data_IF_284558022571
#
_entry.id   IF_284558022571
#
_cell.length_a   1.000
_cell.length_b   1.000
_cell.length_c   1.000
_cell.angle_alpha   90.00
_cell.angle_beta   90.00
_cell.angle_gamma   90.00
#
_symmetry.space_group_name_H-M   'P 1'
#
loop_
_entity.id
_entity.type
_entity.pdbx_description
1 polymer ?
2 non-polymer ?
3 non-polymer ?
4 non-polymer ?
5 non-polymer ?
6 water ?
#
# COMPACT_ATOMS: atom_id res chain seq x y z
N UNK A 1 9.71 12.25 22.89
CA UNK A 1 9.18 12.18 21.48
C UNK A 1 9.01 10.68 21.11
N UNK A 2 7.97 10.29 20.39
CA UNK A 2 7.66 8.90 20.17
C UNK A 2 8.27 8.55 18.77
N UNK A 3 8.52 7.27 18.73
CA UNK A 3 8.95 6.60 17.46
C UNK A 3 8.60 5.13 17.68
N UNK A 4 8.58 4.41 16.53
CA UNK A 4 8.30 2.96 16.72
C UNK A 4 8.52 2.23 15.39
N UNK A 5 8.68 0.90 15.58
CA UNK A 5 8.86 0.06 14.37
C UNK A 5 7.78 -0.98 14.36
N UNK A 6 7.13 -1.17 13.26
CA UNK A 6 6.09 -2.24 13.20
C UNK A 6 6.63 -3.19 12.18
N UNK A 7 6.62 -4.44 12.37
CA UNK A 7 7.15 -5.37 11.33
C UNK A 7 6.00 -5.83 10.48
N UNK A 8 6.16 -5.86 9.18
CA UNK A 8 5.17 -6.33 8.22
C UNK A 8 5.75 -7.67 7.68
N UNK A 9 4.79 -8.40 7.18
CA UNK A 9 5.07 -9.69 6.56
C UNK A 9 4.26 -9.87 5.32
N UNK A 10 4.84 -10.30 4.26
CA UNK A 10 4.12 -10.54 3.02
C UNK A 10 3.29 -11.83 3.13
N UNK A 11 2.20 -11.85 2.48
CA UNK A 11 1.35 -13.07 2.38
C UNK A 11 1.92 -13.87 1.20
N UNK A 12 1.25 -14.97 0.78
CA UNK A 12 1.79 -15.78 -0.34
C UNK A 12 2.04 -14.93 -1.59
N UNK A 13 3.17 -15.04 -2.17
CA UNK A 13 3.57 -14.37 -3.38
C UNK A 13 3.71 -12.87 -3.17
N UNK A 14 3.78 -12.44 -1.95
CA UNK A 14 3.83 -11.00 -1.66
C UNK A 14 2.58 -10.29 -2.22
N UNK A 15 1.44 -10.89 -2.13
CA UNK A 15 0.17 -10.27 -2.61
C UNK A 15 -0.23 -9.03 -1.78
N UNK A 16 -0.04 -9.15 -0.50
CA UNK A 16 -0.29 -7.99 0.42
C UNK A 16 0.63 -8.10 1.58
N UNK A 17 0.80 -7.02 2.33
CA UNK A 17 1.67 -7.02 3.51
C UNK A 17 0.84 -6.77 4.79
N UNK A 18 0.97 -7.59 5.79
CA UNK A 18 0.11 -7.34 6.99
C UNK A 18 1.00 -7.06 8.17
N UNK A 19 0.48 -6.20 9.02
CA UNK A 19 1.18 -5.78 10.24
C UNK A 19 0.13 -5.81 11.39
N UNK A 20 0.53 -6.19 12.57
CA UNK A 20 -0.40 -6.19 13.72
C UNK A 20 -0.61 -4.77 14.24
N UNK A 21 -1.80 -4.53 14.67
CA UNK A 21 -2.31 -3.25 15.19
C UNK A 21 -3.22 -3.66 16.39
N UNK A 22 -2.98 -2.97 17.51
CA UNK A 22 -3.85 -3.31 18.67
C UNK A 22 -4.89 -2.26 18.84
N UNK A 23 -6.15 -2.65 18.78
CA UNK A 23 -7.25 -1.69 18.89
C UNK A 23 -8.07 -2.00 20.16
N UNK A 24 -8.06 -1.03 21.07
CA UNK A 24 -8.75 -1.28 22.35
C UNK A 24 -8.35 -2.67 22.92
N UNK A 25 -7.09 -3.03 22.96
CA UNK A 25 -6.75 -4.36 23.54
C UNK A 25 -6.78 -5.60 22.65
N UNK A 26 -7.44 -5.60 21.52
CA UNK A 26 -7.44 -6.73 20.61
C UNK A 26 -6.44 -6.45 19.46
N UNK A 27 -5.61 -7.43 19.16
CA UNK A 27 -4.68 -7.21 18.02
C UNK A 27 -5.28 -7.81 16.74
N UNK A 28 -5.30 -7.07 15.68
CA UNK A 28 -5.81 -7.39 14.36
C UNK A 28 -4.62 -7.30 13.35
N UNK A 29 -4.69 -8.07 12.28
CA UNK A 29 -3.60 -8.01 11.27
C UNK A 29 -4.12 -7.15 10.14
N UNK A 30 -3.58 -5.93 9.99
CA UNK A 30 -4.08 -5.00 9.00
C UNK A 30 -3.17 -4.78 7.81
N UNK A 31 -3.72 -4.39 6.72
CA UNK A 31 -2.93 -4.06 5.50
C UNK A 31 -2.70 -2.55 5.50
N UNK A 32 -1.48 -2.11 5.73
CA UNK A 32 -1.16 -0.65 5.74
C UNK A 32 -1.18 -0.17 4.30
N UNK A 33 -1.99 0.84 4.01
CA UNK A 33 -2.25 1.29 2.68
C UNK A 33 -2.00 2.77 2.51
N UNK A 34 -0.87 3.12 1.85
CA UNK A 34 -0.59 4.56 1.64
C UNK A 34 -1.47 5.07 0.49
N UNK A 35 -2.39 4.32 -0.11
CA UNK A 35 -3.25 4.77 -1.17
C UNK A 35 -4.69 5.08 -0.71
N UNK A 36 -4.87 4.96 0.59
CA UNK A 36 -6.30 5.36 1.06
C UNK A 36 -6.13 5.89 2.49
N UNK A 37 -7.19 6.66 2.93
CA UNK A 37 -7.13 7.29 4.24
C UNK A 37 -8.14 6.78 5.28
N UNK A 38 -8.64 5.61 5.18
CA UNK A 38 -9.62 5.05 6.14
C UNK A 38 -8.98 3.86 6.90
N UNK A 39 -9.14 3.88 8.21
CA UNK A 39 -8.74 2.73 9.05
C UNK A 39 -10.04 1.96 9.33
N UNK A 40 -10.24 0.84 8.66
CA UNK A 40 -11.47 0.08 8.81
C UNK A 40 -11.09 -1.33 9.21
N UNK A 41 -11.96 -1.96 9.98
CA UNK A 41 -11.74 -3.30 10.51
C UNK A 41 -12.95 -4.18 10.41
N UNK A 42 -12.67 -5.50 10.33
CA UNK A 42 -13.74 -6.53 10.43
C UNK A 42 -14.27 -6.33 11.85
N UNK A 43 -15.58 -6.42 12.05
CA UNK A 43 -16.12 -6.12 13.41
C UNK A 43 -17.22 -7.19 13.67
N UNK A 44 -17.69 -7.09 14.93
CA UNK A 44 -18.78 -7.98 15.42
C UNK A 44 -20.10 -7.54 14.80
N UNK A 45 -20.16 -6.42 14.04
CA UNK A 45 -21.40 -5.94 13.42
C UNK A 45 -21.58 -6.65 12.14
N UNK A 46 -20.56 -7.39 11.60
CA UNK A 46 -20.76 -8.16 10.38
C UNK A 46 -21.59 -9.43 10.75
N UNK A 47 -22.17 -10.00 9.76
CA UNK A 47 -22.87 -11.32 9.87
C UNK A 47 -21.88 -12.29 10.42
N UNK A 48 -22.21 -13.17 11.32
CA UNK A 48 -21.32 -14.14 11.94
C UNK A 48 -20.55 -14.97 10.93
N UNK A 49 -21.12 -15.32 9.83
CA UNK A 49 -20.33 -16.18 8.88
C UNK A 49 -19.22 -15.36 8.22
N UNK A 50 -19.29 -14.05 8.19
CA UNK A 50 -18.24 -13.24 7.60
C UNK A 50 -17.11 -12.98 8.58
N UNK A 51 -17.32 -13.22 9.85
CA UNK A 51 -16.38 -12.98 10.93
C UNK A 51 -15.39 -14.13 10.97
N UNK A 52 -15.83 -15.17 10.33
CA UNK A 52 -15.03 -16.41 10.29
C UNK A 52 -13.61 -16.30 9.73
N UNK A 53 -12.64 -16.79 10.50
CA UNK A 53 -11.26 -16.72 9.95
C UNK A 53 -10.60 -15.36 10.15
N UNK A 54 -11.22 -14.48 10.93
CA UNK A 54 -10.63 -13.16 11.17
C UNK A 54 -10.52 -12.81 12.61
N UNK A 55 -9.76 -11.85 13.01
CA UNK A 55 -9.68 -11.30 14.37
C UNK A 55 -10.66 -10.12 14.18
N UNK A 56 -11.62 -9.95 15.08
CA UNK A 56 -12.59 -8.88 14.85
C UNK A 56 -12.57 -7.89 16.03
N UNK A 57 -12.98 -6.70 15.68
CA UNK A 57 -13.06 -5.64 16.70
C UNK A 57 -14.51 -5.73 17.25
N UNK A 58 -14.61 -5.61 18.56
CA UNK A 58 -15.96 -5.55 19.19
C UNK A 58 -16.03 -4.13 19.78
N UNK A 59 -16.73 -3.27 19.04
CA UNK A 59 -16.79 -1.87 19.41
C UNK A 59 -17.43 -1.58 20.74
N UNK A 60 -18.39 -2.41 21.13
CA UNK A 60 -19.19 -2.10 22.37
C UNK A 60 -18.36 -2.27 23.61
N UNK A 61 -17.31 -3.10 23.50
CA UNK A 61 -16.38 -3.29 24.62
C UNK A 61 -15.49 -2.08 24.97
N UNK A 62 -14.91 -1.30 24.06
CA UNK A 62 -14.00 -0.23 24.41
C UNK A 62 -14.19 1.04 23.61
N UNK A 63 -14.91 0.95 22.54
CA UNK A 63 -15.13 2.07 21.63
C UNK A 63 -16.12 3.14 22.09
N UNK A 64 -15.90 4.30 21.70
CA UNK A 64 -16.89 5.40 21.94
C UNK A 64 -17.54 5.59 20.54
N UNK A 65 -18.81 5.35 20.44
CA UNK A 65 -19.53 5.53 19.14
C UNK A 65 -19.69 6.96 18.70
N UNK A 66 -19.55 7.36 17.49
CA UNK A 66 -19.82 8.63 16.90
C UNK A 66 -21.21 8.40 16.27
N UNK A 67 -22.23 8.70 17.07
CA UNK A 67 -23.62 8.44 16.59
C UNK A 67 -23.93 9.20 15.36
N UNK A 68 -24.48 8.51 14.41
CA UNK A 68 -24.85 9.11 13.12
C UNK A 68 -23.71 9.17 12.07
N UNK A 69 -22.53 8.66 12.42
CA UNK A 69 -21.47 8.83 11.38
C UNK A 69 -21.39 7.50 10.61
N UNK A 70 -21.05 7.58 9.35
CA UNK A 70 -20.91 6.47 8.44
C UNK A 70 -19.63 6.64 7.61
N UNK A 71 -19.34 5.54 6.92
CA UNK A 71 -18.12 5.60 5.98
C UNK A 71 -18.56 4.60 4.89
N UNK A 72 -17.99 4.80 3.75
CA UNK A 72 -18.27 4.02 2.55
C UNK A 72 -17.07 4.23 1.60
N UNK A 73 -16.46 3.11 1.21
CA UNK A 73 -15.27 3.29 0.29
C UNK A 73 -15.30 2.26 -0.83
N UNK A 74 -14.80 2.68 -1.98
CA UNK A 74 -14.59 1.82 -3.16
C UNK A 74 -13.11 1.84 -3.58
N UNK A 75 -12.48 0.73 -3.75
CA UNK A 75 -11.08 0.73 -4.19
C UNK A 75 -10.94 0.51 -5.67
N UNK A 76 -9.70 0.60 -6.15
CA UNK A 76 -9.28 0.45 -7.52
C UNK A 76 -9.61 -0.90 -8.17
N UNK A 77 -9.68 -2.00 -7.44
CA UNK A 77 -10.05 -3.29 -8.06
C UNK A 77 -11.55 -3.58 -7.95
N UNK A 78 -12.36 -2.60 -7.61
CA UNK A 78 -13.83 -2.74 -7.45
C UNK A 78 -14.20 -3.20 -6.05
N UNK A 79 -13.41 -3.52 -5.11
CA UNK A 79 -13.82 -3.97 -3.80
C UNK A 79 -14.37 -2.74 -3.00
N UNK A 80 -15.20 -3.01 -2.01
CA UNK A 80 -15.81 -1.92 -1.24
C UNK A 80 -16.22 -2.41 0.16
N UNK A 81 -16.46 -1.43 1.03
CA UNK A 81 -16.83 -1.73 2.45
C UNK A 81 -17.45 -0.41 2.97
N UNK A 82 -18.24 -0.63 4.03
CA UNK A 82 -18.94 0.57 4.63
C UNK A 82 -19.33 0.19 6.05
N UNK A 83 -19.71 1.19 6.86
CA UNK A 83 -20.14 0.80 8.24
C UNK A 83 -20.24 2.06 9.00
N UNK A 84 -20.03 1.93 10.30
CA UNK A 84 -20.17 3.03 11.27
C UNK A 84 -18.86 3.35 11.94
N UNK A 85 -18.84 4.29 12.85
CA UNK A 85 -17.56 4.74 13.41
C UNK A 85 -17.46 4.87 14.85
N UNK A 86 -16.34 4.47 15.42
CA UNK A 86 -16.11 4.58 16.86
C UNK A 86 -14.72 5.23 17.08
N UNK A 87 -14.47 5.72 18.28
CA UNK A 87 -13.07 6.19 18.58
C UNK A 87 -12.55 5.18 19.60
N UNK A 88 -11.26 4.87 19.48
CA UNK A 88 -10.63 3.94 20.42
C UNK A 88 -9.13 4.19 20.45
N UNK A 89 -8.46 3.37 21.26
CA UNK A 89 -6.95 3.50 21.34
C UNK A 89 -6.37 2.54 20.27
N UNK A 90 -5.45 3.16 19.50
CA UNK A 90 -4.91 2.27 18.41
C UNK A 90 -3.38 2.34 18.56
N UNK A 91 -2.79 1.15 18.72
CA UNK A 91 -1.31 1.07 18.90
C UNK A 91 -0.60 0.35 17.77
N UNK A 92 0.41 1.06 17.22
CA UNK A 92 1.20 0.46 16.11
C UNK A 92 2.68 0.55 16.47
N UNK A 93 3.37 -0.54 16.49
CA UNK A 93 4.81 -0.54 16.82
C UNK A 93 5.14 0.25 18.07
N UNK A 94 4.29 0.12 19.03
CA UNK A 94 4.39 0.76 20.30
C UNK A 94 3.98 2.23 20.23
N UNK A 95 3.51 2.82 19.23
CA UNK A 95 3.06 4.22 19.20
C UNK A 95 1.50 4.10 19.33
N UNK A 96 1.01 4.88 20.28
CA UNK A 96 -0.45 4.88 20.53
C UNK A 96 -1.16 6.18 20.17
N UNK A 97 -2.23 6.06 19.45
CA UNK A 97 -3.08 7.21 19.08
C UNK A 97 -4.26 7.03 20.03
N UNK A 98 -4.59 7.99 20.91
CA UNK A 98 -5.80 7.87 21.74
C UNK A 98 -6.93 8.63 20.99
N UNK A 99 -8.12 8.11 21.03
CA UNK A 99 -9.25 8.68 20.29
C UNK A 99 -9.18 8.63 18.77
N UNK A 100 -8.45 7.66 18.26
CA UNK A 100 -8.39 7.44 16.79
C UNK A 100 -9.73 6.92 16.25
N UNK A 101 -10.18 7.52 15.14
CA UNK A 101 -11.42 7.02 14.50
C UNK A 101 -11.22 5.61 13.96
N UNK A 102 -11.98 4.62 14.35
CA UNK A 102 -11.92 3.21 13.93
C UNK A 102 -13.25 2.97 13.19
N UNK A 103 -13.13 2.68 11.91
CA UNK A 103 -14.27 2.47 11.02
C UNK A 103 -14.67 1.01 11.06
N UNK A 104 -15.77 0.72 11.79
CA UNK A 104 -16.19 -0.69 11.96
C UNK A 104 -17.00 -1.11 10.77
N UNK A 105 -16.62 -2.22 10.09
CA UNK A 105 -17.37 -2.71 8.95
C UNK A 105 -18.72 -3.36 9.37
N UNK A 106 -19.69 -2.83 8.58
CA UNK A 106 -21.03 -3.43 8.61
C UNK A 106 -21.25 -4.24 7.30
N UNK A 107 -20.69 -3.90 6.19
CA UNK A 107 -20.82 -4.57 4.93
C UNK A 107 -19.42 -4.62 4.24
N UNK A 108 -19.11 -5.72 3.59
CA UNK A 108 -17.86 -5.90 2.85
C UNK A 108 -18.17 -6.63 1.53
N UNK A 109 -17.47 -6.27 0.42
CA UNK A 109 -17.80 -6.93 -0.86
C UNK A 109 -17.15 -8.30 -0.84
N UNK A 110 -17.43 -9.10 -1.84
CA UNK A 110 -16.91 -10.49 -1.94
C UNK A 110 -15.39 -10.62 -1.84
N UNK A 111 -14.70 -9.68 -2.46
CA UNK A 111 -13.21 -9.72 -2.38
C UNK A 111 -12.72 -9.80 -0.99
N UNK A 112 -13.27 -8.92 -0.08
CA UNK A 112 -12.81 -8.97 1.33
C UNK A 112 -13.33 -10.20 2.07
N UNK A 113 -14.51 -10.59 1.71
CA UNK A 113 -15.16 -11.78 2.32
C UNK A 113 -14.23 -13.00 2.02
N UNK A 114 -13.61 -13.01 0.86
CA UNK A 114 -12.76 -14.18 0.57
C UNK A 114 -11.36 -14.00 1.01
N UNK A 115 -10.89 -12.83 1.37
CA UNK A 115 -9.50 -12.64 1.79
C UNK A 115 -9.34 -12.83 3.28
N UNK A 116 -8.84 -13.92 3.76
CA UNK A 116 -8.67 -14.08 5.22
C UNK A 116 -7.25 -13.69 5.65
N UNK A 117 -6.50 -13.10 4.75
CA UNK A 117 -5.10 -12.68 5.09
C UNK A 117 -5.11 -11.37 5.96
N UNK A 118 -6.17 -10.59 5.88
CA UNK A 118 -6.16 -9.38 6.74
C UNK A 118 -7.53 -9.30 7.46
N UNK A 119 -7.48 -8.41 8.42
CA UNK A 119 -8.71 -8.04 9.21
C UNK A 119 -9.09 -6.59 8.93
N UNK A 120 -8.66 -6.01 7.83
CA UNK A 120 -9.00 -4.63 7.48
C UNK A 120 -7.72 -3.87 6.99
N UNK A 121 -7.91 -2.58 6.78
CA UNK A 121 -6.91 -1.69 6.24
C UNK A 121 -6.56 -0.54 7.18
N UNK A 122 -5.29 -0.13 7.17
CA UNK A 122 -4.91 1.10 7.94
C UNK A 122 -4.46 2.09 6.91
N UNK A 123 -5.24 3.15 6.66
CA UNK A 123 -4.88 4.08 5.63
C UNK A 123 -3.74 5.02 6.02
N UNK A 124 -2.87 5.32 5.07
CA UNK A 124 -1.80 6.27 5.32
C UNK A 124 -1.68 7.35 4.23
N UNK A 125 -2.65 7.50 3.44
CA UNK A 125 -2.74 8.63 2.46
C UNK A 125 -3.10 9.88 3.31
N UNK A 126 -3.28 11.00 2.66
CA UNK A 126 -3.63 12.25 3.46
C UNK A 126 -5.10 12.16 3.97
N UNK A 127 -5.23 12.75 5.11
CA UNK A 127 -6.57 12.72 5.75
C UNK A 127 -7.63 13.39 4.89
N UNK A 128 -7.37 14.27 3.99
CA UNK A 128 -8.30 15.02 3.16
C UNK A 128 -9.16 14.07 2.34
N UNK A 129 -8.79 12.86 2.14
CA UNK A 129 -9.62 11.88 1.44
C UNK A 129 -10.27 10.82 2.34
N UNK A 130 -10.24 10.96 3.63
CA UNK A 130 -10.92 10.03 4.57
C UNK A 130 -12.45 10.12 4.18
N UNK A 131 -13.12 9.00 4.19
CA UNK A 131 -14.54 8.92 3.70
C UNK A 131 -15.60 9.14 4.79
N UNK A 132 -15.25 9.31 6.03
CA UNK A 132 -16.26 9.46 7.13
C UNK A 132 -17.17 10.68 6.93
N UNK A 133 -18.44 10.39 7.06
CA UNK A 133 -19.55 11.40 6.93
C UNK A 133 -20.29 11.46 8.30
N UNK A 134 -20.72 12.62 8.75
CA UNK A 134 -20.60 13.92 8.08
C UNK A 134 -19.36 14.81 8.23
N UNK A 135 -18.45 14.47 9.08
CA UNK A 135 -17.14 15.19 9.24
C UNK A 135 -16.05 14.10 9.06
N UNK A 136 -15.14 14.42 8.15
CA UNK A 136 -14.05 13.34 7.96
C UNK A 136 -13.16 13.31 9.11
N UNK A 137 -12.42 12.21 9.35
CA UNK A 137 -11.53 11.98 10.47
C UNK A 137 -10.02 11.86 10.03
N UNK A 138 -9.13 11.94 10.99
CA UNK A 138 -7.71 11.84 10.62
C UNK A 138 -7.20 10.38 10.69
N UNK A 139 -6.21 10.16 9.80
CA UNK A 139 -5.56 8.83 9.75
C UNK A 139 -4.72 8.67 10.99
N UNK A 140 -4.37 7.42 11.30
CA UNK A 140 -3.52 7.13 12.42
C UNK A 140 -2.30 8.08 12.37
N UNK A 141 -1.65 8.15 11.22
CA UNK A 141 -0.43 9.00 11.12
C UNK A 141 -0.75 10.49 11.45
N UNK A 142 -1.82 11.04 10.86
CA UNK A 142 -2.13 12.42 11.17
C UNK A 142 -2.46 12.56 12.65
N UNK A 143 -3.09 11.60 13.24
CA UNK A 143 -3.38 11.64 14.66
C UNK A 143 -2.11 11.75 15.51
N UNK A 144 -1.08 10.95 15.26
CA UNK A 144 0.09 10.87 16.12
C UNK A 144 1.21 11.76 15.62
N UNK A 145 1.11 12.30 14.46
CA UNK A 145 2.22 13.03 13.81
C UNK A 145 2.98 14.05 14.68
N UNK A 146 2.24 14.85 15.36
CA UNK A 146 2.79 15.91 16.25
C UNK A 146 3.46 15.33 17.45
N UNK A 147 3.30 14.08 17.86
CA UNK A 147 3.95 13.46 18.96
C UNK A 147 5.27 12.73 18.55
N UNK A 148 5.39 12.46 17.26
CA UNK A 148 6.62 11.72 16.84
C UNK A 148 7.87 12.64 16.81
N UNK A 149 9.00 12.00 16.92
CA UNK A 149 10.29 12.74 16.86
C UNK A 149 10.32 13.51 15.56
N UNK A 150 9.95 12.96 14.41
CA UNK A 150 9.91 13.63 13.11
C UNK A 150 8.55 13.27 12.49
N UNK A 151 7.90 14.12 11.83
CA UNK A 151 6.58 13.79 11.28
C UNK A 151 6.66 13.03 9.92
N UNK A 152 7.14 11.82 10.01
CA UNK A 152 7.32 10.99 8.77
C UNK A 152 7.21 9.51 9.18
N UNK A 153 7.06 8.70 8.16
CA UNK A 153 7.08 7.22 8.35
C UNK A 153 7.96 6.71 7.19
N UNK A 154 8.43 5.50 7.33
CA UNK A 154 9.28 4.95 6.22
C UNK A 154 8.95 3.47 6.11
N UNK A 155 9.15 3.00 4.84
CA UNK A 155 8.79 1.58 4.65
C UNK A 155 9.85 0.81 3.85
N UNK A 156 10.00 -0.43 4.33
CA UNK A 156 10.82 -1.39 3.58
C UNK A 156 9.84 -2.62 3.50
N UNK A 157 9.42 -2.83 2.29
CA UNK A 157 8.65 -4.05 1.91
C UNK A 157 9.72 -4.98 1.24
N UNK A 158 9.63 -6.21 1.63
CA UNK A 158 10.64 -7.17 1.08
C UNK A 158 9.95 -8.33 0.38
N UNK A 159 10.76 -9.07 -0.38
CA UNK A 159 10.22 -10.25 -1.14
C UNK A 159 10.34 -11.47 -0.23
N UNK A 160 9.24 -12.04 0.19
CA UNK A 160 9.21 -13.21 1.07
C UNK A 160 10.10 -13.12 2.27
N UNK A 161 10.19 -12.01 2.98
CA UNK A 161 10.91 -11.82 4.23
C UNK A 161 10.10 -10.66 4.95
N UNK A 162 10.25 -10.69 6.25
CA UNK A 162 9.59 -9.60 7.03
C UNK A 162 10.27 -8.28 6.70
N UNK A 163 9.53 -7.20 6.78
CA UNK A 163 10.00 -5.86 6.51
C UNK A 163 9.53 -4.95 7.74
N UNK A 164 9.64 -3.66 7.48
CA UNK A 164 9.30 -2.75 8.56
C UNK A 164 8.58 -1.54 8.06
N UNK A 165 7.80 -1.00 9.00
CA UNK A 165 7.25 0.36 8.91
C UNK A 165 7.97 1.12 10.06
N UNK A 166 8.73 2.14 9.72
CA UNK A 166 9.40 2.93 10.75
C UNK A 166 8.49 4.19 10.97
N UNK A 167 8.08 4.39 12.18
CA UNK A 167 7.24 5.64 12.45
C UNK A 167 8.08 6.65 13.19
N UNK A 168 8.24 7.85 12.72
CA UNK A 168 8.89 8.96 13.41
C UNK A 168 10.41 8.98 13.32
N UNK A 169 11.01 8.11 12.56
CA UNK A 169 12.50 8.13 12.46
C UNK A 169 12.81 7.35 11.17
N UNK A 170 14.05 7.64 10.69
CA UNK A 170 14.62 7.00 9.55
C UNK A 170 15.65 6.02 10.02
N UNK A 171 15.61 4.78 9.52
CA UNK A 171 16.60 3.78 9.86
C UNK A 171 17.59 3.71 8.66
N UNK A 172 18.75 4.36 8.84
CA UNK A 172 19.77 4.43 7.76
C UNK A 172 20.39 3.08 7.52
N UNK A 173 20.21 2.06 8.34
CA UNK A 173 20.75 0.76 8.02
C UNK A 173 19.89 0.00 7.02
N UNK A 174 18.72 0.52 6.67
CA UNK A 174 17.82 -0.15 5.75
C UNK A 174 18.03 0.20 4.31
N UNK A 175 18.97 1.11 4.00
CA UNK A 175 19.23 1.47 2.59
C UNK A 175 20.70 1.75 2.45
N UNK A 176 21.12 1.69 1.18
CA UNK A 176 22.51 1.94 0.82
C UNK A 176 22.52 3.38 0.36
N UNK A 177 23.59 4.06 0.73
CA UNK A 177 23.94 5.39 0.34
C UNK A 177 23.12 6.48 0.99
N UNK A 178 22.75 7.50 0.22
CA UNK A 178 21.90 8.58 0.78
C UNK A 178 20.50 8.62 0.13
N UNK A 179 19.55 9.24 0.83
CA UNK A 179 18.17 9.39 0.29
C UNK A 179 18.16 10.51 -0.75
N UNK A 180 17.30 10.42 -1.73
CA UNK A 180 17.07 11.48 -2.71
C UNK A 180 15.58 11.81 -2.48
N UNK A 181 15.29 13.10 -2.35
CA UNK A 181 13.88 13.51 -2.09
C UNK A 181 13.26 14.11 -3.29
N UNK A 182 11.95 14.08 -3.43
CA UNK A 182 11.23 14.70 -4.54
C UNK A 182 9.92 15.24 -3.90
N UNK A 183 9.38 16.39 -4.47
CA UNK A 183 8.19 16.96 -3.83
C UNK A 183 6.95 16.08 -4.18
N UNK A 184 6.02 16.14 -3.19
CA UNK A 184 4.77 15.45 -3.35
C UNK A 184 3.65 16.45 -3.61
N UNK A 185 2.74 16.11 -4.44
CA UNK A 185 1.50 16.87 -4.75
C UNK A 185 0.40 16.10 -3.95
N UNK A 186 -0.05 16.68 -2.85
CA UNK A 186 -1.12 15.96 -2.10
C UNK A 186 -2.52 16.51 -2.42
N UNK A 187 -2.72 17.28 -3.45
CA UNK A 187 -3.98 17.90 -3.86
C UNK A 187 -5.10 16.90 -4.03
N UNK A 188 -4.87 15.66 -4.42
CA UNK A 188 -5.89 14.62 -4.54
C UNK A 188 -5.83 13.69 -3.33
N UNK A 189 -5.05 13.98 -2.34
CA UNK A 189 -4.93 13.19 -1.08
C UNK A 189 -3.87 12.08 -1.23
N UNK A 190 -3.18 11.95 -2.35
CA UNK A 190 -2.28 10.78 -2.50
C UNK A 190 -0.78 11.26 -2.33
N UNK A 191 0.09 10.29 -2.17
CA UNK A 191 1.51 10.63 -2.14
C UNK A 191 1.95 10.62 -3.60
N UNK A 192 1.59 11.60 -4.37
CA UNK A 192 1.85 11.65 -5.82
C UNK A 192 3.18 12.33 -6.09
N UNK A 193 3.93 11.76 -7.01
CA UNK A 193 5.27 12.37 -7.31
C UNK A 193 5.45 12.24 -8.82
N UNK A 194 6.47 12.92 -9.34
CA UNK A 194 6.78 12.95 -10.74
C UNK A 194 8.10 12.17 -11.07
N UNK A 195 8.03 11.47 -12.20
CA UNK A 195 9.29 10.86 -12.65
C UNK A 195 9.62 11.63 -13.95
N UNK A 196 10.92 11.76 -14.19
CA UNK A 196 11.40 12.54 -15.38
C UNK A 196 11.52 11.75 -16.65
N UNK A 197 11.76 10.42 -16.48
CA UNK A 197 11.85 9.56 -17.65
C UNK A 197 11.81 8.12 -17.11
N UNK A 198 11.70 7.16 -18.01
CA UNK A 198 11.75 5.78 -17.61
C UNK A 198 12.56 4.97 -18.66
N UNK A 199 13.07 3.88 -18.15
CA UNK A 199 13.76 2.95 -19.07
C UNK A 199 13.16 1.55 -18.92
N UNK A 200 12.61 1.04 -19.99
CA UNK A 200 12.05 -0.38 -19.87
C UNK A 200 13.00 -1.21 -20.74
N UNK A 201 13.96 -1.92 -20.16
CA UNK A 201 14.93 -2.72 -20.94
C UNK A 201 15.67 -1.88 -21.94
N UNK A 202 15.49 -2.10 -23.23
CA UNK A 202 16.13 -1.34 -24.30
C UNK A 202 15.43 -0.07 -24.69
N UNK A 203 14.26 0.29 -24.12
CA UNK A 203 13.56 1.48 -24.60
C UNK A 203 13.44 2.54 -23.47
N UNK A 204 13.60 3.81 -23.80
CA UNK A 204 13.49 4.85 -22.73
C UNK A 204 12.30 5.71 -23.16
N UNK A 205 11.63 6.39 -22.26
CA UNK A 205 10.42 7.20 -22.68
C UNK A 205 10.35 8.41 -21.73
N UNK A 206 9.36 9.26 -22.00
CA UNK A 206 9.14 10.47 -21.27
C UNK A 206 8.51 10.15 -19.89
N UNK A 207 8.69 11.08 -19.01
CA UNK A 207 8.19 11.06 -17.65
C UNK A 207 6.66 11.15 -17.58
N UNK A 208 6.26 10.96 -16.30
CA UNK A 208 4.83 10.90 -15.94
C UNK A 208 4.70 11.05 -14.42
N UNK A 209 3.41 10.96 -13.93
CA UNK A 209 3.24 11.05 -12.50
C UNK A 209 2.64 9.71 -12.00
N UNK A 210 2.83 9.59 -10.68
CA UNK A 210 2.22 8.33 -10.08
C UNK A 210 2.13 8.50 -8.55
N UNK A 211 1.50 7.52 -7.96
CA UNK A 211 1.34 7.49 -6.49
C UNK A 211 2.10 6.37 -5.88
N UNK A 212 2.63 6.61 -4.68
CA UNK A 212 3.37 5.59 -3.93
C UNK A 212 2.27 4.91 -3.09
N UNK A 213 2.01 3.67 -3.48
CA UNK A 213 0.84 2.90 -2.95
C UNK A 213 1.15 1.50 -2.42
N UNK A 214 1.32 1.38 -1.13
CA UNK A 214 1.62 0.12 -0.47
C UNK A 214 0.48 -0.92 -0.60
N UNK A 215 -0.73 -0.47 -0.83
CA UNK A 215 -1.93 -1.26 -0.90
C UNK A 215 -2.18 -1.91 -2.25
N UNK A 216 -1.32 -1.66 -3.26
CA UNK A 216 -1.53 -2.29 -4.59
C UNK A 216 -0.33 -3.28 -4.79
N UNK A 217 -0.67 -4.46 -5.21
CA UNK A 217 0.41 -5.49 -5.33
C UNK A 217 1.37 -5.17 -6.48
N UNK A 218 0.87 -4.73 -7.61
CA UNK A 218 1.79 -4.60 -8.82
C UNK A 218 2.17 -3.17 -9.12
N UNK A 219 2.94 -3.06 -10.20
CA UNK A 219 3.39 -1.76 -10.75
C UNK A 219 2.47 -1.56 -11.92
N UNK A 220 1.55 -0.55 -11.74
CA UNK A 220 0.59 -0.33 -12.82
C UNK A 220 0.96 0.90 -13.65
N UNK A 221 1.11 0.70 -14.88
CA UNK A 221 1.58 1.76 -15.81
C UNK A 221 0.62 2.01 -16.97
N UNK A 222 0.92 3.10 -17.70
CA UNK A 222 0.14 3.39 -18.90
C UNK A 222 0.35 2.24 -19.92
N UNK A 223 -0.72 1.94 -20.64
CA UNK A 223 -0.71 0.83 -21.63
C UNK A 223 0.44 0.91 -22.60
N UNK A 224 0.81 2.13 -23.05
CA UNK A 224 1.92 2.32 -24.00
C UNK A 224 3.20 1.80 -23.34
N UNK A 225 3.44 2.05 -22.09
CA UNK A 225 4.60 1.60 -21.37
C UNK A 225 4.56 0.07 -21.18
N UNK A 226 3.37 -0.39 -20.77
CA UNK A 226 3.30 -1.89 -20.61
C UNK A 226 3.57 -2.62 -21.95
N UNK A 227 3.07 -2.12 -23.08
CA UNK A 227 3.26 -2.78 -24.38
C UNK A 227 4.73 -2.80 -24.72
N UNK A 228 5.36 -1.65 -24.49
CA UNK A 228 6.80 -1.47 -24.76
C UNK A 228 7.61 -2.46 -23.92
N UNK A 229 7.27 -2.67 -22.67
CA UNK A 229 7.98 -3.58 -21.83
C UNK A 229 7.83 -5.01 -22.36
N UNK A 230 6.57 -5.46 -22.51
CA UNK A 230 6.32 -6.87 -22.91
C UNK A 230 6.70 -7.17 -24.37
N UNK A 231 6.86 -6.11 -25.18
CA UNK A 231 7.30 -6.40 -26.56
C UNK A 231 8.71 -6.99 -26.45
N UNK A 232 9.38 -6.82 -25.32
CA UNK A 232 10.74 -7.34 -25.14
C UNK A 232 10.81 -8.67 -24.40
N UNK A 233 9.69 -9.29 -24.12
CA UNK A 233 9.56 -10.49 -23.36
C UNK A 233 8.99 -11.54 -24.34
N UNK A 234 9.95 -12.45 -24.65
CA UNK A 234 9.51 -13.48 -25.63
C UNK A 234 8.26 -14.31 -25.17
N UNK A 235 7.29 -14.30 -26.10
CA UNK A 235 6.11 -15.14 -25.82
C UNK A 235 5.13 -14.58 -24.82
N UNK A 236 5.28 -13.33 -24.41
CA UNK A 236 4.38 -12.76 -23.40
C UNK A 236 2.98 -12.69 -24.01
N UNK A 237 2.00 -12.97 -23.13
CA UNK A 237 0.61 -12.88 -23.66
C UNK A 237 -0.31 -12.49 -22.51
N UNK A 238 -1.45 -11.93 -22.80
CA UNK A 238 -2.41 -11.57 -21.70
C UNK A 238 -3.25 -12.79 -21.41
N UNK A 239 -3.57 -12.97 -20.18
CA UNK A 239 -4.39 -14.11 -19.72
C UNK A 239 -5.34 -13.57 -18.69
N UNK A 240 -6.64 -13.49 -19.06
CA UNK A 240 -7.69 -13.00 -18.18
C UNK A 240 -7.84 -13.97 -16.98
N UNK A 241 -7.53 -15.22 -17.10
CA UNK A 241 -7.64 -16.08 -15.88
C UNK A 241 -6.54 -15.61 -14.93
N UNK A 242 -5.39 -15.19 -15.41
CA UNK A 242 -4.29 -14.78 -14.48
C UNK A 242 -4.43 -13.34 -14.08
N UNK A 243 -5.03 -12.45 -14.89
CA UNK A 243 -5.04 -11.04 -14.44
C UNK A 243 -4.15 -10.16 -15.28
N UNK A 244 -3.58 -10.61 -16.37
CA UNK A 244 -2.76 -9.67 -17.21
C UNK A 244 -1.74 -10.47 -18.02
N UNK A 245 -0.66 -9.75 -18.27
CA UNK A 245 0.41 -10.43 -19.10
C UNK A 245 1.06 -11.56 -18.32
N UNK A 246 1.30 -12.68 -18.98
CA UNK A 246 1.99 -13.83 -18.40
C UNK A 246 3.10 -14.23 -19.38
N UNK A 247 4.02 -15.00 -18.92
CA UNK A 247 5.17 -15.53 -19.66
C UNK A 247 5.68 -16.74 -18.90
N UNK A 248 6.59 -17.44 -19.62
CA UNK A 248 7.25 -18.64 -19.08
C UNK A 248 8.04 -18.17 -17.86
N UNK A 249 8.02 -18.85 -16.80
CA UNK A 249 8.72 -18.51 -15.55
C UNK A 249 10.24 -18.40 -15.72
N UNK A 250 10.85 -19.12 -16.60
CA UNK A 250 12.28 -19.02 -16.88
C UNK A 250 12.72 -17.84 -17.69
N UNK A 251 11.85 -17.05 -18.21
CA UNK A 251 12.24 -15.91 -19.05
C UNK A 251 13.19 -14.99 -18.30
N UNK A 252 14.06 -14.36 -19.02
CA UNK A 252 14.98 -13.32 -18.56
C UNK A 252 14.18 -12.00 -18.76
N UNK A 253 13.77 -11.38 -17.64
CA UNK A 253 13.01 -10.12 -17.88
C UNK A 253 13.96 -8.93 -17.81
N UNK A 254 13.67 -7.94 -18.57
CA UNK A 254 14.41 -6.69 -18.52
C UNK A 254 14.08 -5.98 -17.22
N UNK A 255 15.02 -5.11 -16.85
CA UNK A 255 14.88 -4.26 -15.69
C UNK A 255 13.97 -3.12 -16.14
N UNK A 256 13.44 -2.42 -15.14
CA UNK A 256 12.59 -1.23 -15.35
C UNK A 256 13.12 -0.14 -14.41
N UNK A 257 13.33 1.06 -14.91
CA UNK A 257 13.82 2.08 -13.92
C UNK A 257 13.09 3.36 -14.18
N UNK A 258 13.10 4.24 -13.17
CA UNK A 258 12.47 5.57 -13.38
C UNK A 258 13.49 6.53 -12.86
N UNK A 259 13.58 7.70 -13.42
CA UNK A 259 14.56 8.71 -12.98
C UNK A 259 13.71 9.72 -12.16
N UNK A 260 14.10 9.92 -10.93
CA UNK A 260 13.31 10.78 -10.00
C UNK A 260 14.25 11.82 -9.40
N UNK A 261 14.04 13.08 -9.91
CA UNK A 261 14.93 14.16 -9.40
C UNK A 261 16.39 13.72 -9.37
N UNK A 262 16.96 13.17 -10.42
CA UNK A 262 18.33 12.78 -10.51
C UNK A 262 18.79 11.40 -10.12
N UNK A 263 17.91 10.73 -9.36
CA UNK A 263 18.13 9.37 -8.82
C UNK A 263 17.43 8.33 -9.71
N UNK A 264 18.14 7.32 -10.03
CA UNK A 264 17.55 6.25 -10.81
C UNK A 264 17.02 5.15 -9.85
N UNK A 265 15.74 4.94 -9.87
CA UNK A 265 15.19 3.85 -9.04
C UNK A 265 14.97 2.66 -9.98
N UNK A 266 15.68 1.58 -9.70
CA UNK A 266 15.62 0.42 -10.59
C UNK A 266 14.88 -0.75 -9.97
N UNK A 267 14.00 -1.26 -10.75
CA UNK A 267 13.34 -2.52 -10.32
C UNK A 267 14.03 -3.65 -11.18
N UNK A 268 14.75 -4.52 -10.54
CA UNK A 268 15.41 -5.60 -11.31
C UNK A 268 14.42 -6.52 -11.92
N UNK A 269 14.74 -7.07 -13.09
CA UNK A 269 13.86 -8.01 -13.73
C UNK A 269 13.51 -9.22 -12.81
N UNK A 270 14.29 -9.64 -11.84
CA UNK A 270 13.88 -10.77 -11.01
C UNK A 270 12.69 -10.39 -10.12
N UNK A 271 12.51 -9.11 -9.73
CA UNK A 271 11.35 -8.70 -8.98
C UNK A 271 10.13 -8.58 -9.91
N UNK A 272 10.22 -8.43 -11.18
CA UNK A 272 9.09 -8.29 -12.11
C UNK A 272 8.43 -9.64 -12.40
N UNK A 273 9.10 -10.70 -11.93
CA UNK A 273 8.49 -12.06 -12.03
C UNK A 273 7.71 -12.20 -10.71
N UNK A 274 6.43 -11.85 -10.81
CA UNK A 274 5.61 -11.86 -9.54
C UNK A 274 5.50 -13.22 -8.89
N UNK A 275 5.20 -14.20 -9.73
CA UNK A 275 5.06 -15.61 -9.24
C UNK A 275 4.14 -16.32 -10.25
N UNK A 276 3.74 -17.50 -9.85
CA UNK A 276 2.83 -18.36 -10.63
C UNK A 276 1.56 -17.68 -10.94
N UNK A 277 1.15 -17.75 -12.17
CA UNK A 277 -0.05 -17.04 -12.64
C UNK A 277 -1.26 -17.77 -12.07
N UNK A 278 -1.10 -19.01 -11.72
CA UNK A 278 -2.18 -19.90 -11.22
C UNK A 278 -3.15 -20.19 -12.37
N UNK A 279 -2.58 -20.48 -13.51
CA UNK A 279 -3.28 -20.72 -14.77
C UNK A 279 -2.55 -21.76 -15.63
N UNK A 280 -1.80 -22.63 -15.00
CA UNK A 280 -1.09 -23.65 -15.85
C UNK A 280 0.37 -23.37 -15.45
N UNK A 281 1.23 -23.24 -16.44
CA UNK A 281 2.63 -23.05 -16.02
C UNK A 281 3.34 -21.81 -16.44
N UNK A 282 2.59 -20.69 -16.32
CA UNK A 282 3.14 -19.36 -16.68
C UNK A 282 3.27 -18.58 -15.36
N UNK A 283 3.97 -17.47 -15.43
CA UNK A 283 4.20 -16.59 -14.31
C UNK A 283 3.56 -15.26 -14.65
N UNK A 284 3.09 -14.56 -13.61
CA UNK A 284 2.42 -13.27 -13.94
C UNK A 284 3.49 -12.14 -13.89
N UNK A 285 3.33 -11.19 -14.79
CA UNK A 285 4.30 -10.05 -14.76
C UNK A 285 3.95 -9.13 -13.57
N UNK A 286 4.98 -8.52 -13.02
CA UNK A 286 4.85 -7.49 -11.96
C UNK A 286 4.43 -6.16 -12.57
N UNK A 287 4.54 -5.88 -13.82
CA UNK A 287 4.08 -4.72 -14.50
C UNK A 287 2.78 -5.05 -15.25
N UNK A 288 1.75 -4.21 -14.96
CA UNK A 288 0.39 -4.42 -15.62
C UNK A 288 -0.22 -3.07 -15.93
N UNK A 289 -1.30 -3.09 -16.64
CA UNK A 289 -2.02 -1.85 -17.02
C UNK A 289 -2.68 -1.16 -15.84
N UNK A 290 -2.66 0.16 -15.88
CA UNK A 290 -3.34 1.07 -14.96
C UNK A 290 -4.76 1.36 -15.47
N UNK A 291 -5.15 0.64 -16.54
CA UNK A 291 -6.49 0.78 -17.15
C UNK A 291 -6.94 2.17 -17.53
N UNK A 292 -6.04 2.96 -18.00
CA UNK A 292 -6.35 4.28 -18.51
C UNK A 292 -6.72 5.20 -17.36
N UNK A 293 -6.35 4.97 -16.13
CA UNK A 293 -6.80 6.00 -15.15
C UNK A 293 -6.01 7.29 -15.25
N UNK A 294 -4.97 7.50 -15.95
CA UNK A 294 -4.28 8.81 -16.06
C UNK A 294 -3.11 9.03 -15.12
N UNK A 295 -2.75 8.07 -14.28
CA UNK A 295 -1.56 8.21 -13.42
C UNK A 295 -1.08 6.78 -13.15
N UNK A 296 0.14 6.71 -12.71
CA UNK A 296 0.71 5.32 -12.51
C UNK A 296 0.62 5.01 -11.02
N UNK A 297 0.59 3.73 -10.73
CA UNK A 297 0.45 3.26 -9.34
C UNK A 297 1.76 2.48 -9.00
N UNK A 298 2.56 3.16 -8.15
CA UNK A 298 3.86 2.49 -7.85
C UNK A 298 3.56 1.61 -6.65
N UNK A 299 3.08 0.39 -6.99
CA UNK A 299 2.75 -0.57 -5.93
C UNK A 299 3.93 -1.42 -5.46
N UNK A 300 3.63 -2.52 -4.81
CA UNK A 300 4.59 -3.32 -4.05
C UNK A 300 5.80 -3.79 -4.95
N UNK A 301 5.47 -4.12 -6.18
CA UNK A 301 6.58 -4.57 -7.08
C UNK A 301 7.71 -3.53 -7.03
N UNK A 302 7.34 -2.26 -7.17
CA UNK A 302 8.32 -1.16 -7.13
C UNK A 302 8.87 -0.93 -5.77
N UNK A 303 8.02 -0.88 -4.73
CA UNK A 303 8.51 -0.63 -3.36
C UNK A 303 9.47 -1.69 -2.88
N UNK A 304 9.41 -2.94 -3.24
CA UNK A 304 10.31 -4.00 -2.83
C UNK A 304 11.74 -3.71 -3.23
N UNK A 305 12.00 -2.76 -4.10
CA UNK A 305 13.39 -2.39 -4.43
C UNK A 305 13.85 -1.13 -3.71
N UNK A 306 13.05 -0.43 -2.94
CA UNK A 306 13.48 0.83 -2.31
C UNK A 306 13.11 0.89 -0.84
N UNK A 307 13.82 1.77 -0.19
CA UNK A 307 13.44 2.17 1.18
C UNK A 307 12.77 3.50 0.91
N UNK A 308 11.53 3.74 1.31
CA UNK A 308 10.81 5.00 0.99
C UNK A 308 10.42 5.71 2.28
N UNK A 309 10.72 6.99 2.23
CA UNK A 309 10.40 7.92 3.31
C UNK A 309 9.22 8.80 2.91
N UNK A 310 8.17 8.71 3.69
CA UNK A 310 6.93 9.52 3.50
C UNK A 310 7.02 10.69 4.52
N UNK A 311 7.40 11.85 3.98
CA UNK A 311 7.62 12.99 4.92
C UNK A 311 6.56 14.03 4.79
N UNK A 312 5.92 14.25 5.98
CA UNK A 312 4.82 15.25 5.96
C UNK A 312 5.38 16.62 5.76
N UNK A 313 6.61 16.92 6.04
CA UNK A 313 7.27 18.25 5.77
C UNK A 313 7.58 18.46 4.32
N UNK A 314 6.86 19.24 3.54
CA UNK A 314 7.03 19.44 2.13
C UNK A 314 5.62 19.54 1.53
N UNK A 315 4.92 18.42 1.51
CA UNK A 315 5.46 17.07 1.88
C UNK A 315 6.41 16.61 0.76
N UNK A 316 7.12 15.50 1.04
CA UNK A 316 8.10 14.96 0.09
C UNK A 316 8.30 13.46 0.29
N UNK A 317 8.89 12.78 -0.68
CA UNK A 317 9.16 11.38 -0.56
C UNK A 317 10.73 11.22 -0.79
N UNK A 318 11.30 10.38 0.04
CA UNK A 318 12.74 10.14 -0.13
C UNK A 318 12.84 8.66 -0.55
N UNK A 319 13.82 8.37 -1.42
CA UNK A 319 14.11 7.08 -1.98
C UNK A 319 15.61 6.75 -1.90
N UNK A 320 15.86 5.49 -1.66
CA UNK A 320 17.23 4.94 -1.73
C UNK A 320 17.04 3.41 -1.95
N UNK A 321 18.02 2.72 -2.56
CA UNK A 321 17.91 1.27 -2.75
C UNK A 321 17.94 0.59 -1.39
N UNK A 322 17.15 -0.44 -1.27
CA UNK A 322 17.09 -1.22 0.00
C UNK A 322 18.41 -1.93 0.27
N UNK A 323 18.79 -1.97 1.54
CA UNK A 323 20.12 -2.62 1.79
C UNK A 323 19.92 -4.13 1.74
#
# INVERSE_FOLDING_TARGET
AASGVATNTPTANDEEYITPVTIGGTTLNLNFDTGSADLWVFSTELPASQQSGHSVYNPSATGKELSGYTWSISYGDGSSASGNVFTDSVTVGGVTAHGQAVQAAQQISAQFQQDTNNDGLLGLAFSSINTVQPQSQTTFFDTVKSSLAQPLFAVALKHQQPGVYDFGFIDSSKYTGSLTYTGVDNSQGFWSFNVDSYTAGSQSGDGFSGIADTGTTLLLLDDSVVSQYYSQVSGAQQDSNAGGYVFDCSTNLPDFSVSISGYTATVPGSLINYGPSGDGSTCLGGIQSNSGIGFSIFGDIFLKSQYVVFDSDGPQLGFAPQA
#
